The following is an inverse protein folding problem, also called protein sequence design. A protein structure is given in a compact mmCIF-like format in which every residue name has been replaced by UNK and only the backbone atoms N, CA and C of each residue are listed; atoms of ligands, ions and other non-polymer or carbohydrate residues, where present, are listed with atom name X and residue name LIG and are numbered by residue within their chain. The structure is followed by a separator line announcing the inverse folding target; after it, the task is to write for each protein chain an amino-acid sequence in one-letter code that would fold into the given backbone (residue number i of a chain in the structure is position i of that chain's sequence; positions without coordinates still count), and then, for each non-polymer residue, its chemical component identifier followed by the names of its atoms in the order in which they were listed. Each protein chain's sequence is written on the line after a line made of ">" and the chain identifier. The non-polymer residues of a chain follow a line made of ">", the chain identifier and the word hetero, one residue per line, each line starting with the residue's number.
data_IF_768733112526
#
_entry.id   IF_768733112526
#
_cell.length_a   1.000
_cell.length_b   1.000
_cell.length_c   1.000
_cell.angle_alpha   90.00
_cell.angle_beta   90.00
_cell.angle_gamma   90.00
#
_symmetry.space_group_name_H-M   'P 1'
#
loop_
_entity.id
_entity.type
_entity.pdbx_description
1 polymer ?
#
# COMPACT_ATOMS: atom_id res chain seq x y z
N UNK A 1 7.02 14.24 9.76
CA UNK A 1 6.47 14.56 10.75
C UNK A 1 7.48 15.20 11.38
N UNK A 2 8.64 15.13 11.88
CA UNK A 2 9.92 16.33 12.48
C UNK A 2 10.21 17.01 12.06
N UNK A 3 10.01 17.27 10.50
CA UNK A 3 10.58 18.54 9.61
C UNK A 3 9.36 19.27 10.35
N UNK A 4 8.14 18.62 10.17
CA UNK A 4 6.78 20.01 10.44
C UNK A 4 6.88 20.72 11.53
N UNK A 5 7.20 19.33 12.91
CA UNK A 5 7.29 20.10 14.11
C UNK A 5 8.47 21.34 14.40
N UNK A 6 9.68 20.23 13.52
CA UNK A 6 10.72 21.82 13.97
C UNK A 6 10.37 23.14 12.79
N UNK A 7 9.86 22.95 11.93
CA UNK A 7 9.50 23.90 10.94
C UNK A 7 8.37 25.34 12.13
N UNK A 8 7.74 24.53 12.99
CA UNK A 8 6.94 25.34 13.65
C UNK A 8 7.08 25.43 14.20
N UNK A 9 7.88 25.00 15.25
CA UNK A 9 8.83 25.50 16.27
C UNK A 9 9.97 26.69 15.67
N UNK A 10 10.21 27.14 14.75
CA UNK A 10 11.22 27.63 14.11
C UNK A 10 10.35 29.10 13.92
N UNK A 11 9.20 28.98 13.45
CA UNK A 11 8.27 29.24 12.87
C UNK A 11 8.01 30.58 14.46
N UNK A 12 7.28 29.61 15.39
CA UNK A 12 7.14 30.19 16.45
C UNK A 12 8.12 30.65 17.27
N UNK A 13 9.30 30.58 17.12
CA UNK A 13 10.91 30.71 17.34
C UNK A 13 10.81 32.91 16.92
N UNK A 14 10.81 32.46 15.44
CA UNK A 14 11.01 33.95 14.62
C UNK A 14 9.77 34.63 14.66
N UNK A 15 8.63 34.60 14.97
CA UNK A 15 7.29 35.45 15.20
C UNK A 15 7.82 35.86 16.89
N UNK A 16 8.20 35.28 17.66
CA UNK A 16 8.32 35.62 19.43
C UNK A 16 9.57 36.92 18.88
N UNK A 17 10.58 36.47 18.21
CA UNK A 17 11.75 36.91 18.34
C UNK A 17 11.73 38.29 17.60
N UNK A 18 10.32 38.77 16.89
CA UNK A 18 10.29 39.46 15.85
C UNK A 18 9.21 40.96 16.88
N UNK A 19 8.09 40.32 17.60
CA UNK A 19 7.97 40.39 18.43
C UNK A 19 8.66 41.31 19.67
N UNK A 20 9.38 40.79 20.28
CA UNK A 20 10.55 41.19 21.14
C UNK A 20 11.19 42.27 20.65
N UNK A 21 11.79 42.41 19.35
CA UNK A 21 12.49 42.73 18.95
C UNK A 21 11.96 44.03 18.58
N UNK A 22 10.91 44.45 18.34
CA UNK A 22 9.69 45.52 18.16
C UNK A 22 9.55 46.08 19.40
N UNK A 23 9.32 45.35 20.55
CA UNK A 23 8.94 45.79 21.77
C UNK A 23 10.19 46.49 22.32
N UNK A 24 11.37 46.25 22.27
CA UNK A 24 12.79 46.96 22.89
C UNK A 24 12.59 48.00 22.08
N UNK A 25 12.18 48.25 20.65
CA UNK A 25 12.27 49.49 20.57
C UNK A 25 11.07 50.31 20.64
N UNK A 26 9.94 50.11 20.46
CA UNK A 26 8.60 50.67 21.03
C UNK A 26 7.88 50.30 21.98
N UNK A 27 8.64 50.71 23.72
CA UNK A 27 8.37 50.28 25.00
C UNK A 27 6.74 50.51 24.72
N UNK A 28 6.00 51.54 24.48
CA UNK A 28 4.36 51.70 24.40
C UNK A 28 3.57 51.14 23.53
N UNK A 29 4.22 50.38 22.97
CA UNK A 29 3.29 49.05 22.26
C UNK A 29 3.88 47.34 23.03
N UNK A 30 3.01 47.13 23.29
CA UNK A 30 2.78 46.06 24.23
C UNK A 30 2.56 44.85 23.08
N UNK A 31 3.75 44.27 22.23
CA UNK A 31 3.82 43.32 21.16
C UNK A 31 4.01 41.83 21.77
N UNK A 32 4.77 41.87 22.63
CA UNK A 32 4.92 40.46 23.47
C UNK A 32 3.59 39.76 23.48
N UNK A 33 2.93 40.16 24.28
CA UNK A 33 1.63 39.30 24.34
C UNK A 33 0.93 39.19 23.08
N UNK A 34 0.90 39.82 22.02
CA UNK A 34 0.39 39.28 20.95
C UNK A 34 1.08 38.34 20.22
N UNK A 35 2.31 38.64 20.00
CA UNK A 35 3.37 37.73 19.41
C UNK A 35 3.65 35.95 20.19
N UNK A 36 2.97 35.96 21.60
CA UNK A 36 2.81 34.87 22.36
C UNK A 36 1.73 34.19 21.70
N UNK A 37 0.57 34.62 21.54
CA UNK A 37 -0.80 34.12 21.49
C UNK A 37 -1.20 33.80 19.98
N UNK A 38 0.10 34.56 19.31
CA UNK A 38 -0.09 33.70 17.46
C UNK A 38 0.65 32.82 17.42
N UNK A 39 2.16 32.82 18.38
CA UNK A 39 3.06 32.10 18.27
C UNK A 39 2.55 30.45 18.96
N UNK A 40 1.76 30.72 19.97
CA UNK A 40 0.71 29.49 20.40
C UNK A 40 -0.17 29.00 19.59
N UNK A 41 -0.79 29.42 19.36
CA UNK A 41 -1.85 29.01 17.83
C UNK A 41 -1.14 28.49 16.55
N UNK A 42 -0.01 29.40 16.23
CA UNK A 42 0.66 28.40 14.90
C UNK A 42 0.98 26.98 15.67
N UNK A 43 1.70 27.23 17.06
CA UNK A 43 1.72 25.65 17.38
C UNK A 43 1.07 24.57 17.98
N UNK A 44 -0.51 25.32 18.43
CA UNK A 44 -1.73 24.61 18.46
C UNK A 44 -2.12 23.73 17.26
N UNK A 45 -1.96 24.69 16.05
CA UNK A 45 -2.27 24.46 14.50
C UNK A 45 -1.48 22.99 14.29
N UNK A 46 0.05 23.24 14.29
CA UNK A 46 0.81 22.38 13.83
C UNK A 46 1.00 21.16 14.66
N UNK A 47 0.81 21.12 15.69
CA UNK A 47 0.87 20.41 16.84
C UNK A 47 -0.65 19.16 17.13
N UNK A 48 -1.93 19.84 16.74
CA UNK A 48 -3.00 19.67 16.92
C UNK A 48 -3.93 19.91 15.95
N UNK A 49 -3.43 18.88 14.94
CA UNK A 49 -4.10 18.61 13.27
C UNK A 49 -4.89 17.78 13.63
N UNK A 50 -6.40 17.44 14.09
CA UNK A 50 -7.28 16.63 14.49
C UNK A 50 -7.35 15.66 12.77
N UNK A 51 -7.31 16.61 11.79
CA UNK A 51 -7.36 15.49 10.35
C UNK A 51 -6.13 15.11 10.32
N UNK A 52 -5.33 14.96 10.54
CA UNK A 52 -4.02 13.93 10.69
C UNK A 52 -4.23 13.03 10.93
N UNK A 53 -5.14 12.76 12.28
CA UNK A 53 -5.45 11.27 13.21
C UNK A 53 -6.23 10.61 12.56
N UNK A 54 -7.45 11.55 12.24
CA UNK A 54 -9.14 11.26 11.85
C UNK A 54 -9.55 11.00 10.31
N UNK A 55 -9.92 10.14 9.41
CA UNK A 55 -10.25 9.89 8.51
C UNK A 55 -11.58 10.87 8.15
N UNK A 56 -11.72 11.95 7.73
CA UNK A 56 -13.11 13.05 7.88
C UNK A 56 -14.26 12.12 7.37
N UNK A 57 -14.30 11.22 6.25
CA UNK A 57 -15.69 10.35 5.75
C UNK A 57 -16.06 9.61 6.70
N UNK A 58 -15.39 8.33 7.74
CA UNK A 58 -15.46 7.49 8.20
C UNK A 58 -15.83 7.46 9.32
N UNK A 59 -14.89 8.88 10.04
CA UNK A 59 -14.32 9.15 11.52
C UNK A 59 -13.30 7.98 12.09
N UNK A 60 -12.96 7.27 11.37
CA UNK A 60 -12.09 6.23 11.85
C UNK A 60 -10.94 6.79 11.50
N UNK A 61 -9.83 6.10 12.13
CA UNK A 61 -8.63 6.46 12.59
C UNK A 61 -7.90 6.72 10.88
N UNK A 62 -7.11 7.68 10.67
CA UNK A 62 -6.43 7.65 9.30
C UNK A 62 -4.80 6.93 9.03
N UNK A 63 -4.57 7.06 7.92
CA UNK A 63 -3.33 6.56 7.55
C UNK A 63 -2.04 7.15 8.14
N UNK A 64 -2.49 8.78 8.65
CA UNK A 64 -1.54 9.48 9.15
C UNK A 64 -1.02 8.70 10.75
N UNK A 65 -2.10 8.52 11.38
CA UNK A 65 -2.06 7.98 12.77
C UNK A 65 -1.88 6.60 13.02
N UNK A 66 -2.03 5.86 12.00
CA UNK A 66 -1.14 4.24 11.94
C UNK A 66 -0.22 4.68 11.90
N UNK A 67 0.86 5.34 10.83
CA UNK A 67 2.12 5.57 11.02
C UNK A 67 2.59 6.38 12.30
N UNK A 68 2.28 6.83 13.02
CA UNK A 68 2.30 6.75 14.30
C UNK A 68 2.56 5.41 14.99
N UNK A 69 1.22 5.24 15.07
CA UNK A 69 0.67 4.40 16.61
C UNK A 69 1.66 3.24 16.00
N UNK A 70 1.31 2.52 14.72
CA UNK A 70 2.19 1.26 14.64
C UNK A 70 3.75 0.84 15.27
N UNK A 71 4.55 1.73 14.91
CA UNK A 71 6.28 1.71 15.69
C UNK A 71 5.94 1.54 16.81
N UNK A 72 5.40 2.08 17.24
CA UNK A 72 5.11 2.14 19.06
C UNK A 72 4.39 1.04 19.99
N UNK A 73 3.49 0.39 18.96
CA UNK A 73 3.21 -0.97 19.69
C UNK A 73 3.98 -1.90 19.07
N UNK A 74 4.82 -1.99 18.48
CA UNK A 74 6.09 -3.12 18.02
C UNK A 74 7.08 -2.43 18.65
N UNK A 75 7.09 -1.63 19.53
CA UNK A 75 8.12 -0.92 20.40
C UNK A 75 8.01 -1.76 21.83
N UNK A 76 6.69 -1.80 22.30
CA UNK A 76 6.09 -2.20 23.50
C UNK A 76 5.84 -3.50 22.78
N UNK A 77 5.97 -4.92 22.47
CA UNK A 77 6.37 -6.10 22.56
C UNK A 77 5.08 -6.86 22.50
N UNK A 78 3.70 -6.31 22.77
CA UNK A 78 2.35 -6.49 22.70
C UNK A 78 1.68 -7.51 21.45
N UNK A 79 1.36 -8.23 21.94
CA UNK A 79 0.76 -9.32 20.85
C UNK A 79 -0.43 -8.54 20.42
N UNK A 80 0.08 -8.47 18.61
CA UNK A 80 -0.89 -7.74 18.22
C UNK A 80 -1.32 -8.44 16.61
N UNK A 81 -2.92 -8.56 16.16
CA UNK A 81 -3.10 -9.40 15.09
C UNK A 81 -3.51 -8.33 14.02
N UNK A 82 -3.75 -8.51 12.57
CA UNK A 82 -4.39 -7.28 11.59
C UNK A 82 -5.48 -7.89 10.99
N UNK A 83 -6.40 -7.68 10.54
CA UNK A 83 -7.47 -7.98 9.56
C UNK A 83 -7.14 -6.51 8.50
N UNK A 84 -6.97 -7.34 7.50
CA UNK A 84 -6.65 -5.52 6.45
C UNK A 84 -8.25 -6.18 5.78
N UNK A 85 -8.95 -5.71 5.05
CA UNK A 85 -9.92 -5.40 4.56
C UNK A 85 -9.89 -4.69 3.26
N UNK A 86 -9.61 -5.37 2.02
CA UNK A 86 -9.58 -4.51 0.80
C UNK A 86 -10.90 -4.41 0.07
N UNK A 87 -11.28 -3.65 0.03
CA UNK A 87 -12.64 -3.43 -0.96
C UNK A 87 -12.65 -3.45 -2.45
N UNK A 88 -13.50 -4.26 -3.46
CA UNK A 88 -13.59 -4.60 -4.38
C UNK A 88 -14.68 -3.88 -5.13
N UNK A 89 -13.86 -3.11 -6.59
CA UNK A 89 -14.96 -2.81 -7.18
C UNK A 89 -15.46 -1.59 -6.88
N UNK A 90 -15.32 -0.66 -5.88
CA UNK A 90 -15.88 0.15 -5.51
C UNK A 90 -16.14 1.63 -6.51
N UNK A 91 -15.16 1.75 -7.39
CA UNK A 91 -14.85 2.19 -8.40
C UNK A 91 -16.13 2.28 -9.43
N UNK A 92 -16.38 0.73 -9.27
CA UNK A 92 -17.83 0.15 -10.47
C UNK A 92 -19.04 0.68 -9.43
N UNK A 93 -19.34 0.70 -8.25
CA UNK A 93 -20.30 1.09 -7.70
C UNK A 93 -20.67 2.92 -7.43
N UNK A 94 -19.56 3.36 -7.49
CA UNK A 94 -19.25 4.76 -7.85
C UNK A 94 -19.78 5.01 -9.38
N UNK A 95 -19.55 4.38 -10.20
CA UNK A 95 -19.60 5.01 -11.42
C UNK A 95 -21.89 4.32 -11.80
N UNK A 96 -21.75 3.44 -11.15
CA UNK A 96 -23.15 3.05 -10.82
C UNK A 96 -24.38 3.66 -10.47
N UNK A 97 -24.24 3.74 -9.10
CA UNK A 97 -24.89 4.49 -8.29
C UNK A 97 -24.19 5.69 -7.79
N UNK A 98 -23.45 6.31 -8.06
CA UNK A 98 -22.89 7.95 -7.79
C UNK A 98 -21.63 7.58 -6.39
N UNK A 99 -20.96 8.61 -6.62
CA UNK A 99 -19.79 8.99 -5.24
C UNK A 99 -20.55 8.86 -4.30
N UNK A 100 -21.35 9.42 -4.04
CA UNK A 100 -22.03 9.46 -2.75
C UNK A 100 -22.87 8.20 -2.39
N UNK A 101 -23.40 7.32 -2.87
CA UNK A 101 -23.47 5.83 -2.68
C UNK A 101 -22.21 5.23 -2.29
N UNK A 102 -21.10 5.38 -2.72
CA UNK A 102 -19.95 4.70 -2.40
C UNK A 102 -19.42 5.11 -1.09
N UNK A 103 -19.83 6.19 -0.81
CA UNK A 103 -19.43 7.44 0.35
C UNK A 103 -19.84 6.64 1.48
N UNK A 104 -21.44 6.33 1.49
CA UNK A 104 -22.43 5.97 2.51
C UNK A 104 -21.92 4.38 2.77
N UNK A 105 -22.08 3.37 1.57
CA UNK A 105 -21.45 2.51 1.44
C UNK A 105 -20.11 2.34 2.95
N UNK A 106 -19.28 3.19 2.73
CA UNK A 106 -17.93 3.25 3.29
C UNK A 106 -17.60 3.28 4.90
N UNK A 107 -19.00 4.35 5.36
CA UNK A 107 -19.64 4.56 6.64
C UNK A 107 -20.16 3.47 7.24
N UNK A 108 -21.12 3.18 6.50
CA UNK A 108 -21.69 1.74 6.83
C UNK A 108 -20.71 0.61 7.34
N UNK A 109 -19.29 0.50 6.27
CA UNK A 109 -18.50 -0.47 6.80
C UNK A 109 -17.79 0.00 8.14
N UNK A 110 -17.51 1.48 7.93
CA UNK A 110 -16.34 2.10 9.10
C UNK A 110 -17.78 1.57 10.54
N UNK A 111 -18.96 1.65 10.33
CA UNK A 111 -19.60 2.49 11.93
C UNK A 111 -19.35 0.50 11.89
N UNK A 112 -19.56 -0.44 11.11
CA UNK A 112 -19.90 -1.92 11.70
C UNK A 112 -18.29 -1.86 12.39
N UNK A 113 -17.55 -1.53 12.13
CA UNK A 113 -15.98 -2.38 12.36
C UNK A 113 -15.77 -1.71 13.62
N UNK A 114 -15.98 -0.93 13.95
CA UNK A 114 -15.62 0.15 14.55
C UNK A 114 -16.57 -0.38 16.01
N UNK A 115 -17.55 -0.66 15.69
CA UNK A 115 -19.11 -1.18 16.76
C UNK A 115 -18.05 -3.19 17.02
N UNK A 116 -17.61 -3.81 16.38
CA UNK A 116 -17.28 -5.39 16.64
C UNK A 116 -15.94 -4.90 16.81
N UNK A 117 -14.69 -3.60 17.30
CA UNK A 117 -13.54 -3.76 17.49
C UNK A 117 -13.72 -2.43 18.55
N UNK A 118 -14.19 -2.00 19.40
CA UNK A 118 -15.05 -0.63 20.26
C UNK A 118 -13.10 -0.36 21.22
N UNK A 119 -13.05 -1.78 21.50
CA UNK A 119 -11.58 -1.81 22.52
C UNK A 119 -10.10 -1.37 21.57
N UNK A 120 -10.38 -1.78 20.64
CA UNK A 120 -9.05 -1.32 19.50
C UNK A 120 -8.73 -0.42 19.22
N UNK A 121 -8.01 -0.63 17.75
CA UNK A 121 -7.59 0.75 16.73
C UNK A 121 -8.02 0.20 15.57
N UNK A 122 -9.26 0.62 14.83
CA UNK A 122 -9.87 0.62 13.45
C UNK A 122 -9.07 2.15 12.74
N UNK A 123 -8.72 1.58 11.61
CA UNK A 123 -8.03 2.44 10.47
C UNK A 123 -8.53 2.49 9.03
N UNK A 124 -8.47 3.96 8.27
CA UNK A 124 -8.83 3.54 7.14
C UNK A 124 -7.67 4.58 6.55
N UNK A 125 -7.00 3.46 5.92
CA UNK A 125 -5.53 3.26 5.20
C UNK A 125 -5.49 4.36 4.01
N UNK A 126 -6.40 3.81 3.25
CA UNK A 126 -6.84 4.29 1.62
C UNK A 126 -8.29 4.48 1.18
N UNK A 127 -8.75 4.89 0.15
CA UNK A 127 -9.92 5.47 -0.23
C UNK A 127 -10.77 3.42 0.34
N UNK A 128 -10.27 2.75 -0.01
CA UNK A 128 -11.23 1.41 -0.15
C UNK A 128 -10.68 0.39 0.96
N UNK A 129 -9.38 0.90 1.64
CA UNK A 129 -8.96 -0.13 2.83
C UNK A 129 -8.62 0.46 3.99
N UNK A 130 -9.51 -0.75 5.03
CA UNK A 130 -9.54 -0.94 6.04
C UNK A 130 -8.63 -1.68 7.15
N UNK A 131 -7.81 -1.09 8.06
CA UNK A 131 -7.45 -2.42 9.36
C UNK A 131 -7.81 -2.22 10.47
N UNK A 132 -7.73 -3.51 11.16
CA UNK A 132 -8.79 -3.71 12.11
C UNK A 132 -7.62 -4.47 13.10
N UNK A 133 -7.32 -3.77 14.15
CA UNK A 133 -5.82 -4.50 14.92
C UNK A 133 -6.29 -5.11 16.17
N UNK A 134 -6.14 -6.42 16.33
CA UNK A 134 -6.49 -6.62 18.03
C UNK A 134 -5.42 -7.63 18.62
N UNK A 135 -5.35 -7.61 19.68
CA UNK A 135 -4.58 -7.77 20.97
C UNK A 135 -4.59 -9.45 21.24
N UNK A 136 -5.72 -9.74 21.14
CA UNK A 136 -5.98 -11.24 21.42
C UNK A 136 -6.26 -11.87 20.22
N UNK A 137 -5.69 -13.10 20.66
CA UNK A 137 -6.57 -14.21 19.11
C UNK A 137 -7.81 -14.05 18.91
N UNK A 138 -8.25 -14.28 20.52
CA UNK A 138 -10.06 -14.39 20.52
C UNK A 138 -10.80 -13.60 19.71
N UNK A 139 -10.14 -12.34 19.89
CA UNK A 139 -10.66 -10.75 19.43
C UNK A 139 -10.81 -11.12 17.95
N UNK A 140 -9.28 -11.55 17.47
CA UNK A 140 -8.90 -11.95 15.81
C UNK A 140 -9.96 -13.07 15.02
N UNK A 141 -10.29 -14.04 15.80
CA UNK A 141 -10.92 -14.75 15.11
C UNK A 141 -12.45 -14.22 15.01
N UNK A 142 -12.86 -13.46 16.53
CA UNK A 142 -14.39 -13.28 16.17
C UNK A 142 -14.54 -12.05 15.11
N UNK A 143 -13.70 -11.38 15.17
CA UNK A 143 -13.76 -10.34 14.29
C UNK A 143 -13.19 -10.30 12.44
N UNK A 144 -12.43 -11.77 12.77
CA UNK A 144 -12.65 -12.10 11.29
C UNK A 144 -13.91 -12.72 10.79
N UNK A 145 -14.45 -13.43 11.60
CA UNK A 145 -15.92 -14.34 11.20
C UNK A 145 -16.92 -13.44 11.30
N UNK A 146 -17.07 -12.06 12.04
CA UNK A 146 -17.72 -10.78 11.79
C UNK A 146 -17.36 -10.28 10.38
N UNK A 147 -16.74 -10.08 10.53
CA UNK A 147 -16.38 -9.69 8.48
C UNK A 147 -16.59 -10.54 7.75
N UNK A 148 -16.44 -11.55 7.54
CA UNK A 148 -16.88 -12.66 6.73
C UNK A 148 -18.19 -12.46 5.84
N UNK A 149 -18.76 -12.66 7.69
CA UNK A 149 -20.34 -12.54 8.00
C UNK A 149 -21.71 -11.08 7.11
N UNK A 150 -20.30 -9.77 7.36
CA UNK A 150 -20.50 -8.62 6.80
C UNK A 150 -20.81 -8.93 5.41
N UNK A 151 -19.96 -9.47 4.49
CA UNK A 151 -20.10 -9.68 3.20
C UNK A 151 -20.58 -10.70 2.49
N UNK A 152 -21.55 -11.15 3.22
CA UNK A 152 -22.49 -12.02 2.59
C UNK A 152 -23.50 -11.69 2.43
N UNK A 153 -23.97 -10.53 2.64
CA UNK A 153 -25.10 -9.99 2.87
C UNK A 153 -25.13 -8.28 1.92
N UNK A 154 -26.14 -8.47 1.38
CA UNK A 154 -26.14 -6.85 0.13
C UNK A 154 -26.28 -5.80 1.44
N UNK A 155 -25.60 -4.69 1.24
CA UNK A 155 -25.71 -3.37 1.97
C UNK A 155 -26.92 -2.60 1.50
N UNK A 156 -27.79 -2.15 2.39
CA UNK A 156 -29.04 -1.21 1.92
C UNK A 156 -28.41 0.52 2.04
N UNK A 157 -28.12 1.02 1.18
CA UNK A 157 -27.72 2.25 0.67
C UNK A 157 -29.07 3.12 -0.36
N UNK A 158 -29.36 4.24 0.30
CA UNK A 158 -30.55 4.72 -0.53
C UNK A 158 -31.57 4.10 -0.74
N UNK A 159 -31.88 3.11 -0.13
CA UNK A 159 -33.26 2.29 -0.88
C UNK A 159 -32.87 1.11 -1.89
N UNK A 160 -31.70 0.58 -2.63
CA UNK A 160 -30.75 -0.17 -3.18
C UNK A 160 -30.34 -1.08 -2.10
N UNK A 161 -30.20 -2.14 -3.06
CA UNK A 161 -29.38 -3.73 -2.36
C UNK A 161 -28.31 -3.67 -3.39
N UNK A 162 -27.10 -3.25 -2.65
CA UNK A 162 -25.80 -3.14 -3.20
C UNK A 162 -25.07 -4.65 -2.76
N UNK A 163 -24.51 -5.41 -3.47
CA UNK A 163 -24.26 -7.14 -3.37
C UNK A 163 -22.33 -6.41 -2.83
N UNK A 164 -21.70 -6.35 -2.35
CA UNK A 164 -20.05 -5.72 -2.06
C UNK A 164 -19.35 -7.18 -1.74
N UNK A 165 -17.89 -6.93 -2.19
CA UNK A 165 -17.03 -7.97 -1.97
C UNK A 165 -15.84 -7.32 -1.58
N UNK A 166 -14.87 -8.14 -1.06
CA UNK A 166 -13.41 -7.69 -0.08
C UNK A 166 -12.81 -9.18 -0.05
N UNK A 167 -11.17 -8.37 -0.12
CA UNK A 167 -10.56 -9.66 -0.34
C UNK A 167 -10.28 -9.14 1.63
N UNK A 168 -10.03 -10.37 2.31
CA UNK A 168 -9.87 -10.22 3.47
C UNK A 168 -8.20 -10.51 4.01
N UNK A 169 -7.16 -9.64 4.50
CA UNK A 169 -6.29 -10.87 4.69
C UNK A 169 -6.04 -10.11 6.10
N UNK A 170 -5.39 -11.60 6.75
CA UNK A 170 -5.45 -11.87 8.02
C UNK A 170 -3.76 -12.38 8.45
N UNK A 171 -3.17 -11.37 9.58
CA UNK A 171 -2.03 -11.85 9.67
C UNK A 171 -1.90 -11.72 11.42
N UNK A 172 -1.69 -12.86 12.05
CA UNK A 172 -1.34 -13.22 13.20
C UNK A 172 0.24 -13.09 13.53
N UNK A 173 0.23 -11.93 14.73
CA UNK A 173 1.38 -11.92 14.91
C UNK A 173 2.39 -11.24 14.43
N UNK A 174 1.58 -9.32 13.85
CA UNK A 174 2.03 -8.07 13.31
C UNK A 174 3.54 -8.00 13.67
N UNK A 175 3.76 -8.62 15.43
CA UNK A 175 4.99 -7.75 15.89
C UNK A 175 6.34 -8.54 14.98
N UNK A 176 5.97 -9.76 14.23
CA UNK A 176 7.44 -10.14 13.62
C UNK A 176 7.79 -9.02 12.42
N UNK A 177 6.88 -8.19 11.77
CA UNK A 177 7.44 -7.26 11.26
C UNK A 177 7.45 -5.96 11.33
N UNK A 178 9.00 -5.94 11.27
CA UNK A 178 9.82 -4.43 12.68
C UNK A 178 9.47 -2.99 12.02
N UNK A 179 8.98 -3.05 10.29
CA UNK A 179 8.75 -2.12 9.46
C UNK A 179 7.56 -2.15 9.00
N UNK A 180 6.87 -0.55 9.33
CA UNK A 180 5.76 -0.27 8.36
C UNK A 180 5.79 -0.63 7.17
N UNK A 181 7.05 0.04 5.89
CA UNK A 181 6.90 -0.36 4.75
C UNK A 181 6.77 -1.36 4.07
N UNK A 182 7.91 -2.57 4.76
CA UNK A 182 7.85 -4.17 4.83
C UNK A 182 6.10 -4.79 5.49
N UNK A 183 5.54 -4.50 5.92
CA UNK A 183 3.92 -4.79 6.11
C UNK A 183 3.23 -4.54 4.92
N UNK A 184 3.26 -3.15 4.98
CA UNK A 184 2.50 -2.76 3.64
C UNK A 184 2.40 -3.00 2.60
N UNK A 185 4.08 -3.40 2.10
CA UNK A 185 4.57 -4.29 0.91
C UNK A 185 3.93 -5.98 1.11
N UNK A 186 3.98 -6.59 2.43
CA UNK A 186 3.69 -7.72 2.14
C UNK A 186 1.93 -7.97 2.59
N UNK A 187 1.32 -6.69 2.36
CA UNK A 187 0.00 -6.43 2.58
C UNK A 187 -0.79 -6.18 0.91
N UNK A 188 -0.01 -5.50 0.21
CA UNK A 188 -0.63 -5.41 -1.11
C UNK A 188 0.09 -7.11 -2.22
N UNK A 189 1.40 -7.77 -1.56
CA UNK A 189 1.39 -8.75 -1.69
C UNK A 189 0.65 -10.26 -1.39
N UNK A 190 -0.41 -10.36 0.07
CA UNK A 190 -1.16 -10.86 -0.02
C UNK A 190 -2.50 -10.73 -1.09
N UNK A 191 -2.89 -9.24 -1.32
CA UNK A 191 -3.93 -9.04 -1.81
C UNK A 191 -3.77 -9.64 -3.43
N UNK A 192 -2.31 -9.47 -4.31
CA UNK A 192 -2.22 -9.98 -5.37
C UNK A 192 -2.78 -11.88 -5.66
N UNK A 193 -2.13 -11.84 -4.16
CA UNK A 193 -2.51 -13.76 -4.67
C UNK A 193 -4.22 -13.89 -4.55
N UNK A 194 -5.31 -12.86 -4.55
CA UNK A 194 -6.20 -13.11 -5.16
C UNK A 194 -6.86 -13.69 -5.85
N UNK A 195 -7.56 -15.22 -6.19
CA UNK A 195 -8.47 -15.73 -7.00
C UNK A 195 -9.51 -14.66 -7.56
N UNK A 196 -9.40 -14.70 -9.37
CA UNK A 196 -10.11 -13.92 -10.14
C UNK A 196 -11.49 -14.29 -9.89
N UNK A 197 -11.96 -14.21 -8.44
CA UNK A 197 -13.32 -14.23 -7.67
C UNK A 197 -14.20 -13.02 -7.77
N UNK A 198 -15.49 -13.00 -8.33
CA UNK A 198 -16.10 -11.88 -7.41
C UNK A 198 -16.83 -12.08 -5.77
N UNK A 199 -16.42 -12.95 -5.01
CA UNK A 199 -16.38 -13.24 -3.81
C UNK A 199 -15.35 -12.94 -2.42
N UNK A 200 -16.65 -12.71 -1.35
CA UNK A 200 -15.16 -12.52 -0.59
C UNK A 200 -14.48 -13.62 0.01
N UNK A 201 -12.92 -13.47 -0.05
CA UNK A 201 -12.37 -14.21 0.10
C UNK A 201 -11.73 -13.63 1.24
N UNK A 202 -10.84 -14.68 2.50
CA UNK A 202 -10.02 -14.61 3.30
C UNK A 202 -8.74 -15.08 2.60
N UNK A 203 -7.79 -14.68 3.22
CA UNK A 203 -6.29 -14.98 2.92
C UNK A 203 -5.27 -14.44 3.85
N UNK A 204 -5.02 -15.57 4.83
CA UNK A 204 -4.25 -16.24 5.35
C UNK A 204 -2.76 -15.91 5.85
N UNK A 205 -2.49 -15.38 6.42
CA UNK A 205 -0.73 -15.35 6.67
C UNK A 205 -0.10 -17.18 7.04
N UNK A 206 0.31 -17.48 5.86
CA UNK A 206 1.12 -19.17 6.10
C UNK A 206 2.38 -19.48 5.72
N UNK A 207 3.01 -20.08 6.03
CA UNK A 207 4.57 -20.19 5.65
C UNK A 207 4.60 -20.19 4.35
N UNK A 208 3.98 -20.70 3.36
CA UNK A 208 4.17 -20.44 1.85
C UNK A 208 3.73 -18.56 1.20
N UNK A 209 2.32 -17.79 1.92
CA UNK A 209 2.91 -16.78 1.66
C UNK A 209 3.84 -15.88 2.03
N UNK A 210 4.37 -16.15 3.41
CA UNK A 210 5.82 -15.42 3.81
C UNK A 210 7.20 -16.14 2.76
N UNK A 211 7.34 -17.37 2.50
CA UNK A 211 8.28 -17.68 1.56
C UNK A 211 8.19 -16.91 0.02
N UNK A 212 6.97 -16.79 -0.56
CA UNK A 212 6.80 -16.46 -1.75
C UNK A 212 6.77 -14.54 -1.25
N UNK A 213 6.55 -14.10 -0.42
CA UNK A 213 7.06 -12.85 -0.73
C UNK A 213 8.27 -12.51 -0.65
N UNK A 214 9.09 -12.98 1.04
CA UNK A 214 10.57 -13.43 0.96
C UNK A 214 10.88 -13.18 -0.90
N UNK A 215 11.25 -14.25 -1.57
CA UNK A 215 11.15 -14.64 -2.34
C UNK A 215 10.62 -13.37 -3.67
N UNK A 216 10.06 -12.44 -3.60
CA UNK A 216 9.52 -11.65 -4.31
C UNK A 216 10.29 -10.28 -4.04
N UNK A 217 10.72 -10.01 -2.69
CA UNK A 217 11.40 -9.22 -2.43
C UNK A 217 12.86 -9.07 -2.62
N UNK A 218 13.59 -10.51 -2.85
CA UNK A 218 14.52 -10.77 -3.15
C UNK A 218 14.65 -10.44 -4.44
N UNK A 219 14.24 -11.04 -5.84
CA UNK A 219 13.80 -10.81 -6.81
C UNK A 219 13.80 -8.92 -7.48
N UNK A 220 12.85 -8.65 -6.41
CA UNK A 220 12.88 -6.95 -6.43
C UNK A 220 14.46 -6.04 -6.70
N UNK A 221 14.73 -6.50 -5.43
CA UNK A 221 16.03 -5.81 -4.75
C UNK A 221 17.16 -6.03 -5.97
N UNK A 222 17.02 -7.80 -6.69
CA UNK A 222 18.37 -8.02 -8.11
C UNK A 222 17.74 -7.30 -9.51
N UNK A 223 16.94 -6.86 -9.59
CA UNK A 223 15.87 -6.73 -10.27
C UNK A 223 16.56 -4.79 -10.93
N UNK A 224 17.21 -4.33 -10.05
CA UNK A 224 17.81 -3.26 -10.01
C UNK A 224 19.37 -3.55 -10.86
N UNK A 225 19.88 -4.37 -10.53
CA UNK A 225 21.37 -4.47 -11.03
C UNK A 225 21.18 -5.33 -12.18
N UNK A 226 20.19 -6.30 -12.31
CA UNK A 226 19.95 -7.12 -13.45
C UNK A 226 19.37 -5.99 -14.87
N UNK A 227 18.61 -4.98 -14.54
CA UNK A 227 18.18 -3.71 -15.71
C UNK A 227 19.53 -2.88 -16.05
N UNK A 228 20.31 -3.01 -14.68
CA UNK A 228 21.47 -1.94 -15.20
C UNK A 228 22.76 -2.90 -15.66
N UNK A 229 23.03 -3.72 -15.45
CA UNK A 229 24.37 -4.38 -15.83
C UNK A 229 24.06 -5.66 -17.19
N UNK A 230 22.61 -5.02 -17.53
CA UNK A 230 22.05 -6.36 -18.52
C UNK A 230 21.99 -7.73 -18.70
N UNK A 231 21.90 -7.90 -17.24
CA UNK A 231 21.79 -9.69 -17.07
C UNK A 231 20.56 -10.31 -17.65
N UNK A 232 19.91 -10.12 -18.10
CA UNK A 232 18.15 -10.75 -18.73
C UNK A 232 18.82 -11.30 -20.63
N UNK A 233 18.72 -12.89 -20.11
CA UNK A 233 18.92 -13.50 -21.30
C UNK A 233 18.03 -13.62 -22.17
N UNK A 234 17.39 -13.34 -23.82
CA UNK A 234 16.65 -13.88 -24.79
C UNK A 234 16.90 -15.21 -25.42
N UNK A 235 15.77 -15.95 -24.88
CA UNK A 235 15.96 -17.66 -25.61
C UNK A 235 14.90 -17.05 -26.60
N UNK A 236 14.92 -18.49 -27.84
CA UNK A 236 14.52 -18.12 -28.82
C UNK A 236 13.73 -19.14 -29.24
N UNK A 237 11.88 -19.14 -29.21
CA UNK A 237 11.23 -20.47 -28.92
C UNK A 237 11.07 -20.56 -30.84
N UNK A 238 11.29 -21.48 -31.59
CA UNK A 238 11.19 -21.75 -33.27
C UNK A 238 9.37 -22.15 -32.94
N UNK A 239 8.67 -21.55 -33.73
CA UNK A 239 7.28 -21.61 -34.08
C UNK A 239 7.47 -22.06 -35.18
N UNK A 240 6.51 -23.63 -35.61
CA UNK A 240 6.10 -23.83 -36.78
C UNK A 240 4.75 -24.13 -37.53
N UNK A 241 5.17 -23.44 -38.62
CA UNK A 241 4.19 -23.01 -39.41
C UNK A 241 3.43 -24.46 -40.18
N UNK A 242 2.18 -24.50 -39.72
CA UNK A 242 1.49 -25.76 -40.05
C UNK A 242 0.79 -25.45 -41.70
N UNK A 243 0.49 -24.64 -42.20
CA UNK A 243 0.13 -24.32 -43.32
C UNK A 243 1.83 -25.09 -44.57
N UNK A 244 2.66 -24.19 -44.08
CA UNK A 244 3.72 -24.29 -44.97
C UNK A 244 5.16 -25.59 -44.68
N UNK A 245 4.67 -26.30 -43.52
CA UNK A 245 5.40 -27.28 -42.97
C UNK A 245 6.88 -26.93 -42.48
N UNK A 246 6.84 -25.56 -42.27
CA UNK A 246 8.52 -25.32 -41.42
C UNK A 246 8.60 -24.34 -40.42
N UNK A 247 9.75 -24.30 -40.18
CA UNK A 247 10.26 -22.96 -38.78
C UNK A 247 10.09 -21.73 -39.90
N UNK A 248 9.05 -20.53 -39.99
CA UNK A 248 9.60 -19.51 -40.10
C UNK A 248 9.74 -17.89 -39.26
N UNK A 249 9.19 -18.59 -38.50
CA UNK A 249 9.25 -17.36 -36.90
C UNK A 249 9.87 -17.76 -35.96
N UNK A 250 10.19 -17.27 -34.72
CA UNK A 250 10.30 -17.83 -33.27
C UNK A 250 10.06 -16.20 -32.77
N UNK A 251 9.28 -16.44 -31.65
CA UNK A 251 8.97 -16.13 -30.18
C UNK A 251 10.39 -15.84 -29.14
N UNK A 252 10.73 -14.61 -28.99
CA UNK A 252 11.55 -14.17 -28.06
C UNK A 252 10.99 -13.94 -27.10
N UNK A 253 11.91 -15.01 -25.94
CA UNK A 253 11.30 -14.89 -24.52
C UNK A 253 12.78 -14.34 -23.49
N UNK A 254 12.17 -13.63 -22.91
CA UNK A 254 13.21 -12.42 -21.70
C UNK A 254 13.27 -14.06 -20.55
N UNK A 255 14.75 -14.23 -20.01
CA UNK A 255 15.44 -14.83 -19.07
C UNK A 255 16.07 -14.20 -18.06
N UNK A 256 15.43 -14.12 -16.80
CA UNK A 256 16.51 -13.48 -15.95
C UNK A 256 16.96 -15.15 -14.80
N UNK A 257 18.71 -15.27 -14.38
CA UNK A 257 18.91 -15.92 -13.70
C UNK A 257 19.52 -14.77 -12.30
N UNK A 258 18.86 -15.53 -11.10
CA UNK A 258 19.35 -15.25 -10.20
C UNK A 258 20.74 -15.87 -9.53
N UNK A 259 21.67 -15.74 -9.10
CA UNK A 259 23.39 -16.43 -8.43
C UNK A 259 22.67 -17.09 -7.49
N UNK A 260 21.74 -17.21 -6.46
CA UNK A 260 20.68 -17.99 -5.49
C UNK A 260 19.53 -18.47 -5.70
N UNK A 261 18.74 -18.09 -6.08
CA UNK A 261 17.11 -18.51 -6.81
C UNK A 261 17.27 -19.30 -7.72
N UNK A 262 18.59 -19.35 -8.70
CA UNK A 262 18.01 -19.87 -10.40
C UNK A 262 17.19 -18.90 -11.30
N UNK A 263 16.42 -19.68 -11.90
CA UNK A 263 16.02 -19.35 -13.26
C UNK A 263 14.41 -18.56 -12.51
N UNK A 264 14.19 -17.52 -12.85
CA UNK A 264 13.31 -16.35 -12.05
C UNK A 264 12.05 -16.53 -13.42
N UNK A 265 10.85 -16.92 -12.74
CA UNK A 265 9.86 -16.59 -13.72
C UNK A 265 9.77 -15.43 -14.00
N UNK A 266 8.81 -15.35 -15.90
CA UNK A 266 8.73 -14.16 -16.52
C UNK A 266 7.62 -13.45 -16.03
N UNK A 267 6.97 -14.27 -15.02
CA UNK A 267 5.54 -13.74 -14.62
C UNK A 267 6.35 -13.01 -13.47
N UNK A 268 7.25 -13.12 -12.30
CA UNK A 268 7.60 -12.58 -11.32
C UNK A 268 8.72 -11.50 -11.56
N UNK A 269 8.66 -11.55 -12.76
CA UNK A 269 10.14 -10.49 -12.73
C UNK A 269 9.12 -8.91 -13.81
N UNK A 270 8.70 -9.50 -14.72
CA UNK A 270 7.36 -8.86 -15.90
C UNK A 270 6.63 -7.92 -14.67
N UNK A 271 6.07 -8.92 -13.67
CA UNK A 271 5.24 -8.45 -12.91
C UNK A 271 5.89 -6.66 -11.78
N UNK A 272 6.94 -7.06 -11.39
CA UNK A 272 8.32 -6.86 -10.67
C UNK A 272 8.13 -4.82 -11.38
N UNK A 273 8.62 -5.21 -12.90
CA UNK A 273 8.93 -3.91 -13.39
C UNK A 273 8.02 -3.16 -13.97
N UNK A 274 6.97 -4.04 -14.32
CA UNK A 274 5.28 -3.11 -14.18
C UNK A 274 5.27 -2.29 -13.21
N UNK A 275 5.21 -2.78 -11.77
CA UNK A 275 4.88 -2.14 -10.89
C UNK A 275 5.86 -0.79 -10.28
N UNK A 276 6.83 -1.23 -10.98
CA UNK A 276 8.35 -0.24 -10.41
C UNK A 276 8.73 0.98 -11.42
N UNK A 277 7.90 0.33 -12.62
CA UNK A 277 7.70 1.38 -13.91
C UNK A 277 9.26 1.23 -14.87
N UNK A 278 9.89 -0.01 -14.76
CA UNK A 278 10.58 -0.45 -15.05
C UNK A 278 10.70 -1.15 -16.45
N UNK A 279 9.47 -1.49 -16.71
CA UNK A 279 8.86 -2.54 -17.94
C UNK A 279 9.76 -1.76 -19.23
N UNK A 280 9.23 -0.92 -19.44
CA UNK A 280 10.04 0.34 -20.85
C UNK A 280 11.33 0.00 -20.62
N UNK A 281 12.00 0.18 -19.51
CA UNK A 281 13.35 -0.01 -19.86
C UNK A 281 14.12 -1.63 -20.17
N UNK A 282 13.23 -2.84 -19.44
CA UNK A 282 13.29 -4.22 -19.98
C UNK A 282 12.71 -4.53 -21.57
N UNK A 283 11.74 -3.87 -21.55
CA UNK A 283 11.49 -3.89 -23.08
C UNK A 283 12.52 -3.74 -24.37
N UNK A 284 13.35 -2.56 -23.67
CA UNK A 284 14.28 -1.92 -24.72
C UNK A 284 15.48 -2.69 -24.72
N UNK A 285 16.12 -2.78 -23.67
CA UNK A 285 16.95 -4.09 -23.37
C UNK A 285 16.53 -5.45 -23.94
N UNK A 286 15.47 -6.13 -24.41
CA UNK A 286 14.94 -7.32 -24.85
C UNK A 286 15.28 -6.92 -26.48
N UNK A 287 14.47 -6.10 -27.18
CA UNK A 287 14.20 -5.47 -28.40
C UNK A 287 16.03 -5.28 -28.74
N UNK A 288 16.48 -4.40 -28.40
CA UNK A 288 18.07 -4.50 -28.60
C UNK A 288 19.24 -5.81 -28.57
N UNK A 289 18.74 -6.64 -28.12
CA UNK A 289 19.32 -8.52 -28.43
C UNK A 289 18.56 -8.71 -29.50
N UNK A 290 17.40 -8.62 -29.32
CA UNK A 290 16.58 -9.34 -30.61
C UNK A 290 17.34 -8.94 -31.98
N UNK A 291 17.40 -7.60 -31.77
CA UNK A 291 17.56 -7.16 -32.92
C UNK A 291 19.64 -7.45 -33.23
N UNK A 292 20.21 -7.32 -32.17
CA UNK A 292 21.78 -7.49 -32.43
C UNK A 292 21.90 -9.00 -32.94
N UNK A 293 20.99 -9.73 -32.75
CA UNK A 293 20.95 -11.22 -33.34
C UNK A 293 20.61 -11.37 -34.18
N UNK A 294 19.73 -10.36 -34.96
CA UNK A 294 19.26 -10.71 -36.36
C UNK A 294 19.68 -10.30 -37.21
N UNK A 295 20.80 -9.03 -36.56
CA UNK A 295 22.25 -7.82 -37.86
C UNK A 295 22.97 -9.28 -37.71
N UNK A 296 23.33 -9.59 -37.23
CA UNK A 296 24.74 -11.19 -36.91
C UNK A 296 24.45 -12.13 -37.54
N UNK A 297 23.02 -12.56 -37.83
CA UNK A 297 22.72 -13.56 -39.18
C UNK A 297 22.89 -13.18 -40.47
N UNK A 298 22.26 -11.65 -40.45
CA UNK A 298 22.29 -10.91 -41.92
C UNK A 298 23.50 -11.15 -42.20
N UNK A 299 24.52 -10.59 -41.39
CA UNK A 299 26.13 -10.71 -41.98
C UNK A 299 27.12 -12.06 -41.88
N UNK A 300 26.22 -13.36 -41.84
CA UNK A 300 26.79 -14.49 -42.50
C UNK A 300 26.13 -15.18 -43.36
N UNK A 301 25.69 -14.87 -44.06
CA UNK A 301 25.43 -14.94 -45.27
C UNK A 301 26.27 -13.91 -46.61
#
# INVERSE_FOLDING_TARGET
>A
YQKNELRAIKEFLGVALVCVTIQMKFQSVLMTGFGLSLGITILFWALYNPQLYIDSLTGLYSKGYFRRWFPEQIKRKKELHLLMIDLWKLKQVNKLYGVTTGDELLIQIAEYLHKINEANHVFRIHGNRFFVFTTSLMDYETNKDAIMKLFKRPFKVKGERISFSAAICGIINVQEVKEIDVLIDYLEYLVQLKPKSDRTILIQNDQHTKEGFLYEQEVKKYMATAIEEDLFEVYYQPLYDLKEKRYRTMEALSRLRHPSLGMISPEVFIGIAEKHGQIAKLGYLQFRKVCKFKIGRASCR
#
